data_IF_402264473681
#
_entry.id   IF_402264473681
#
_cell.length_a   1.000
_cell.length_b   1.000
_cell.length_c   1.000
_cell.angle_alpha   90.00
_cell.angle_beta   90.00
_cell.angle_gamma   90.00
#
_symmetry.space_group_name_H-M   'P 1'
#
loop_
_entity.id
_entity.type
_entity.pdbx_description
1 polymer ?
#
# COMPACT_ATOMS: atom_id res chain seq x y z
N UNK A 1 43.56 -17.12 15.25
CA UNK A 1 43.19 -15.92 14.95
C UNK A 1 41.83 -15.77 14.14
N UNK A 2 40.82 -15.94 14.21
CA UNK A 2 39.86 -16.16 13.84
C UNK A 2 39.83 -14.33 13.27
N UNK A 3 39.94 -14.08 11.40
CA UNK A 3 38.80 -12.86 11.05
C UNK A 3 37.68 -13.03 11.03
N UNK A 4 36.95 -12.27 11.97
CA UNK A 4 35.49 -12.14 11.82
C UNK A 4 35.14 -11.44 10.25
N UNK A 5 33.91 -12.31 9.72
CA UNK A 5 33.60 -11.96 8.33
C UNK A 5 32.74 -10.42 8.90
N UNK A 6 33.35 -9.53 8.32
CA UNK A 6 32.30 -7.70 8.23
C UNK A 6 31.27 -8.42 6.69
N UNK A 7 30.16 -8.73 6.99
CA UNK A 7 29.38 -8.26 6.32
C UNK A 7 29.28 -6.78 6.01
N UNK A 8 30.23 -6.17 4.33
CA UNK A 8 30.07 -5.37 3.83
C UNK A 8 28.74 -5.42 3.68
N UNK A 9 27.64 -4.65 4.03
CA UNK A 9 26.15 -4.15 3.24
C UNK A 9 26.85 -3.26 2.30
N UNK A 10 27.09 -3.82 1.20
CA UNK A 10 26.97 -2.91 0.33
C UNK A 10 25.86 -1.79 -0.04
N UNK A 11 26.24 -0.77 0.34
CA UNK A 11 24.85 0.39 0.48
C UNK A 11 25.41 1.14 -0.98
N UNK A 12 24.55 0.71 -1.41
CA UNK A 12 24.04 1.84 -3.37
C UNK A 12 23.67 3.02 -2.76
N UNK A 13 23.71 4.19 -3.52
CA UNK A 13 23.31 5.32 -3.39
C UNK A 13 22.36 5.55 -4.72
N UNK A 14 21.37 6.04 -4.30
CA UNK A 14 20.50 6.56 -5.32
C UNK A 14 20.02 7.77 -5.63
N UNK A 15 20.44 8.63 -6.93
CA UNK A 15 20.53 10.06 -6.73
C UNK A 15 18.95 10.20 -7.73
N UNK A 16 18.32 10.86 -7.25
CA UNK A 16 17.13 11.16 -8.06
C UNK A 16 17.07 12.78 -8.60
N UNK A 17 16.37 13.12 -9.65
CA UNK A 17 16.43 14.40 -9.88
C UNK A 17 14.70 14.69 -9.89
N UNK A 18 14.53 15.93 -9.01
CA UNK A 18 13.38 16.45 -9.25
C UNK A 18 13.36 18.50 -9.23
N UNK A 19 12.43 18.72 -9.62
CA UNK A 19 12.19 20.14 -9.67
C UNK A 19 11.77 20.56 -7.98
N UNK A 20 12.44 21.90 -8.02
CA UNK A 20 12.53 23.01 -6.61
C UNK A 20 11.05 22.90 -5.75
N UNK A 21 10.16 23.10 -6.74
CA UNK A 21 9.10 22.76 -5.85
C UNK A 21 8.34 21.98 -5.17
N UNK A 22 8.85 20.24 -6.07
CA UNK A 22 8.50 19.27 -5.43
C UNK A 22 9.22 19.12 -4.12
N UNK A 23 10.54 19.09 -4.55
CA UNK A 23 11.69 19.12 -3.53
C UNK A 23 11.26 19.34 -2.51
N UNK A 24 10.64 20.98 -2.41
CA UNK A 24 10.03 21.67 -0.90
C UNK A 24 8.78 20.99 -0.47
N UNK A 25 7.73 20.82 -1.09
CA UNK A 25 6.51 20.24 -1.12
C UNK A 25 7.20 18.96 -0.55
N UNK A 26 7.87 18.33 -0.50
CA UNK A 26 7.85 16.89 0.10
C UNK A 26 8.86 16.37 1.11
N UNK A 27 9.57 17.47 1.02
CA UNK A 27 10.55 18.06 2.90
C UNK A 27 9.29 18.59 3.54
N UNK A 28 8.68 19.60 3.73
CA UNK A 28 8.07 19.86 4.51
C UNK A 28 7.18 18.76 4.96
N UNK A 29 5.99 18.22 4.12
CA UNK A 29 5.34 16.90 4.47
C UNK A 29 6.28 15.74 5.05
N UNK A 30 7.10 15.56 4.99
CA UNK A 30 8.17 14.80 5.61
C UNK A 30 8.43 15.16 7.02
N UNK A 31 8.64 16.24 7.13
CA UNK A 31 9.19 17.29 8.10
C UNK A 31 7.77 17.32 9.45
N UNK A 32 6.72 17.50 8.43
CA UNK A 32 5.75 17.34 9.72
C UNK A 32 5.03 16.32 10.03
N UNK A 33 5.30 15.23 9.58
CA UNK A 33 5.11 13.45 9.71
C UNK A 33 6.24 13.42 11.18
N UNK A 34 7.46 14.00 11.73
CA UNK A 34 8.53 13.57 12.20
C UNK A 34 9.09 12.64 11.48
N UNK A 35 9.43 12.22 10.32
CA UNK A 35 10.12 11.35 9.46
C UNK A 35 11.10 11.74 9.31
N UNK A 36 12.10 11.42 8.55
CA UNK A 36 13.29 11.94 7.27
C UNK A 36 12.80 11.29 6.00
N UNK A 37 13.43 11.63 5.10
CA UNK A 37 13.35 11.74 3.87
C UNK A 37 13.73 10.35 3.31
N UNK A 38 14.61 9.89 4.09
CA UNK A 38 15.41 8.27 3.90
C UNK A 38 14.45 7.52 4.03
N UNK A 39 13.83 7.61 5.44
CA UNK A 39 12.56 6.73 5.79
C UNK A 39 11.67 6.57 5.13
N UNK A 40 10.88 7.59 4.47
CA UNK A 40 10.11 7.95 3.56
C UNK A 40 10.23 6.88 2.13
N UNK A 41 11.48 7.12 1.41
CA UNK A 41 11.90 6.69 0.16
C UNK A 41 12.12 5.34 0.36
N UNK A 42 12.54 4.56 1.48
CA UNK A 42 13.11 3.16 1.98
C UNK A 42 11.61 2.87 1.85
N UNK A 43 10.81 3.02 2.87
CA UNK A 43 9.40 2.52 3.10
C UNK A 43 8.67 2.61 1.56
N UNK A 44 8.80 3.55 0.70
CA UNK A 44 7.97 3.72 -0.46
C UNK A 44 8.72 2.61 -1.56
N UNK A 45 10.19 2.47 -1.57
CA UNK A 45 11.13 1.52 -2.15
C UNK A 45 10.61 -0.14 -1.90
N UNK A 46 9.89 -0.61 -0.92
CA UNK A 46 9.84 -1.43 -0.06
C UNK A 46 8.33 -1.87 -0.72
N UNK A 47 7.95 -0.78 -0.55
CA UNK A 47 6.31 -1.24 -0.67
C UNK A 47 6.34 -1.40 -2.29
N UNK A 48 7.05 -1.05 -2.92
CA UNK A 48 7.19 -0.65 -4.47
C UNK A 48 7.32 -2.22 -5.11
N UNK A 49 8.61 -2.74 -4.13
CA UNK A 49 8.88 -4.03 -4.59
C UNK A 49 8.15 -5.16 -3.99
N UNK A 50 7.27 -4.99 -3.01
CA UNK A 50 6.31 -5.71 -2.63
C UNK A 50 5.40 -5.85 -3.17
N UNK A 51 5.42 -6.31 -4.37
CA UNK A 51 4.00 -6.36 -5.55
C UNK A 51 2.48 -7.50 -4.67
N UNK A 52 3.10 -7.98 -3.26
CA UNK A 52 2.28 -8.90 -2.66
C UNK A 52 0.95 -8.42 -2.53
N UNK A 53 0.64 -6.99 -2.38
CA UNK A 53 -0.43 -6.34 -1.92
C UNK A 53 -0.86 -5.37 -2.90
N UNK A 54 -0.92 -5.34 -4.23
CA UNK A 54 -1.81 -4.94 -5.22
C UNK A 54 -2.98 -5.90 -4.99
N UNK A 55 -4.05 -5.90 -4.04
CA UNK A 55 -5.30 -5.80 -4.03
C UNK A 55 -6.39 -5.81 -5.24
N UNK A 56 -6.06 -6.57 -6.11
CA UNK A 56 -6.73 -6.66 -7.51
C UNK A 56 -8.20 -6.16 -6.48
N UNK A 57 -8.30 -4.57 -7.28
CA UNK A 57 -9.29 -3.90 -6.72
C UNK A 57 -10.47 -4.38 -8.03
N UNK A 58 -10.33 -4.94 -9.16
CA UNK A 58 -11.35 -6.01 -9.77
C UNK A 58 -11.75 -7.18 -9.41
N UNK A 59 -11.01 -7.65 -8.37
CA UNK A 59 -11.61 -9.10 -7.58
C UNK A 59 -12.58 -8.43 -6.40
N UNK A 60 -12.06 -7.25 -5.46
CA UNK A 60 -12.60 -6.70 -4.42
C UNK A 60 -13.99 -6.26 -5.15
N UNK A 61 -14.25 -5.61 -6.12
CA UNK A 61 -15.58 -5.36 -6.85
C UNK A 61 -16.65 -5.95 -6.78
N UNK A 62 -15.65 -7.58 -7.58
CA UNK A 62 -16.88 -8.66 -7.86
C UNK A 62 -16.90 -9.72 -6.57
N UNK A 63 -16.23 -9.22 -5.50
CA UNK A 63 -16.85 -10.08 -4.22
C UNK A 63 -17.93 -9.20 -3.22
N UNK A 64 -17.55 -7.78 -3.58
CA UNK A 64 -18.77 -6.80 -3.27
C UNK A 64 -20.24 -7.33 -3.96
N UNK A 65 -20.15 -7.09 -5.15
CA UNK A 65 -20.91 -7.12 -5.86
C UNK A 65 -21.87 -8.63 -5.55
N UNK A 66 -21.03 -9.73 -5.66
CA UNK A 66 -21.61 -11.30 -4.97
C UNK A 66 -22.37 -11.23 -3.77
N UNK A 67 -21.96 -10.46 -2.74
CA UNK A 67 -22.29 -9.89 -1.98
C UNK A 67 -23.55 -9.28 -1.97
N UNK A 68 -23.64 -7.99 -2.09
CA UNK A 68 -24.69 -7.21 -3.27
C UNK A 68 -25.98 -8.27 -3.63
N UNK A 69 -25.74 -9.17 -4.61
CA UNK A 69 -27.03 -10.00 -5.02
C UNK A 69 -27.16 -10.84 -4.29
N UNK A 70 -26.05 -11.19 -2.89
CA UNK A 70 -27.09 -12.40 -2.30
C UNK A 70 -28.14 -11.58 -1.21
N UNK A 71 -27.75 -10.40 -0.82
CA UNK A 71 -28.47 -9.71 0.65
C UNK A 71 -29.49 -9.46 -0.36
N UNK A 72 -29.90 -9.09 -1.76
CA UNK A 72 -30.76 -8.72 -2.44
C UNK A 72 -31.73 -9.93 -2.11
N UNK A 73 -31.05 -11.28 -2.80
CA UNK A 73 -32.30 -12.19 -3.19
C UNK A 73 -32.49 -12.89 -1.28
N UNK A 74 -31.72 -12.61 -0.37
CA UNK A 74 -32.16 -12.90 0.97
C UNK A 74 -33.67 -11.97 1.55
N UNK A 75 -33.39 -10.67 1.31
CA UNK A 75 -34.49 -9.89 1.34
C UNK A 75 -35.84 -10.12 0.63
N UNK A 76 -35.71 -10.39 -0.87
CA UNK A 76 -36.54 -10.63 -1.79
C UNK A 76 -37.71 -12.27 -1.09
N UNK A 77 -36.48 -13.00 -0.42
CA UNK A 77 -37.54 -14.38 0.13
C UNK A 77 -37.84 -13.87 1.30
N UNK A 78 -37.44 -13.45 2.68
CA UNK A 78 -38.40 -12.73 3.75
C UNK A 78 -39.41 -11.88 3.39
N UNK A 79 -39.39 -11.03 1.88
CA UNK A 79 -40.55 -9.98 1.84
C UNK A 79 -41.43 -10.90 1.23
N UNK A 80 -41.27 -12.56 0.45
CA UNK A 80 -42.34 -13.33 -0.03
C UNK A 80 -42.62 -14.22 1.22
N UNK A 81 -42.21 -14.45 2.56
CA UNK A 81 -42.54 -15.45 3.40
C UNK A 81 -43.55 -14.46 4.34
N UNK A 82 -43.44 -13.02 4.43
CA UNK A 82 -44.39 -12.57 4.90
C UNK A 82 -45.44 -12.08 4.55
N UNK A 83 -45.88 -11.91 3.53
CA UNK A 83 -47.09 -11.76 2.47
C UNK A 83 -47.71 -13.20 2.21
N UNK A 84 -46.91 -14.36 2.43
CA UNK A 84 -48.16 -15.67 2.38
C UNK A 84 -48.63 -15.91 3.49
#
# INVERSE_FOLDING_TARGET
>A
MTKGSKASSDRVFIQIQVDQERKTRFAEKVRNQGKTITEVLISWIDDYIDESEKVDVIDLKKRIEALERKSNQQDSLLMGELLA
#
